data_IF_810519212530
#
_entry.id   IF_810519212530
#
_cell.length_a   1.000
_cell.length_b   1.000
_cell.length_c   1.000
_cell.angle_alpha   90.00
_cell.angle_beta   90.00
_cell.angle_gamma   90.00
#
_symmetry.space_group_name_H-M   'P 1'
#
loop_
_entity.id
_entity.type
_entity.pdbx_description
1 polymer ?
#
# COMPACT_ATOMS: atom_id res chain seq x y z
N UNK A 1 15.95 -19.04 -6.64
CA UNK A 1 16.50 -18.08 -5.82
C UNK A 1 17.35 -18.39 -4.92
N UNK A 2 18.88 -17.64 -5.03
CA UNK A 2 19.66 -18.20 -3.64
C UNK A 2 19.31 -17.37 -2.90
N UNK A 3 19.39 -18.39 -2.04
CA UNK A 3 18.66 -17.82 -0.33
C UNK A 3 19.41 -16.82 0.20
N UNK A 4 18.66 -15.67 0.22
CA UNK A 4 18.88 -14.48 0.82
C UNK A 4 19.52 -14.40 1.37
N UNK A 5 21.56 -14.07 1.16
CA UNK A 5 22.04 -14.02 2.33
C UNK A 5 22.43 -12.61 3.51
N UNK A 6 21.64 -12.99 4.15
CA UNK A 6 21.23 -11.48 5.19
C UNK A 6 22.95 -11.53 5.57
N UNK A 7 23.41 -10.15 5.75
CA UNK A 7 24.41 -9.43 6.17
C UNK A 7 24.30 -8.87 7.30
N UNK A 8 24.58 -8.56 8.32
CA UNK A 8 24.56 -7.72 9.63
C UNK A 8 25.19 -6.33 9.07
N UNK A 9 26.42 -6.32 8.50
CA UNK A 9 27.22 -5.02 8.39
C UNK A 9 26.11 -4.46 7.23
N UNK A 10 25.45 -5.13 5.83
CA UNK A 10 24.92 -4.56 5.04
C UNK A 10 23.65 -3.55 6.15
N UNK A 11 23.31 -4.64 6.67
CA UNK A 11 21.94 -4.31 7.86
C UNK A 11 22.04 -2.59 8.38
N UNK A 12 23.22 -2.78 9.27
CA UNK A 12 23.89 -1.49 9.90
C UNK A 12 24.10 -0.57 9.32
N UNK A 13 24.64 -0.90 7.94
CA UNK A 13 24.76 0.39 6.81
C UNK A 13 23.63 1.06 6.29
N UNK A 14 22.65 0.26 5.86
CA UNK A 14 21.69 0.86 5.12
C UNK A 14 20.48 1.01 5.54
N UNK A 15 20.06 0.08 6.71
CA UNK A 15 18.84 0.72 8.15
C UNK A 15 18.99 2.06 8.59
N UNK A 16 18.82 2.93 7.37
CA UNK A 16 18.32 4.40 7.75
C UNK A 16 16.34 4.81 7.51
N UNK A 17 16.66 6.07 8.15
CA UNK A 17 15.32 6.75 7.63
C UNK A 17 15.15 6.95 6.06
N UNK A 18 14.10 6.87 5.22
CA UNK A 18 14.06 6.72 4.05
C UNK A 18 12.64 6.63 3.78
N UNK A 19 12.50 7.39 2.73
CA UNK A 19 11.16 7.05 1.87
C UNK A 19 10.52 6.01 1.77
N UNK A 20 9.41 5.85 2.03
CA UNK A 20 8.70 4.42 1.25
C UNK A 20 8.14 4.02 -0.45
N UNK A 21 8.68 5.29 -0.92
CA UNK A 21 8.22 5.12 -2.30
C UNK A 21 6.69 4.77 -2.69
N UNK A 22 5.65 4.86 -1.92
CA UNK A 22 4.65 5.01 -2.37
C UNK A 22 3.91 5.50 -3.28
N UNK A 23 4.64 6.76 -3.50
CA UNK A 23 4.63 7.49 -4.71
C UNK A 23 5.86 8.41 -4.78
N UNK A 24 5.90 8.88 -6.34
CA UNK A 24 7.32 9.95 -6.35
C UNK A 24 6.72 10.81 -6.94
N UNK A 25 6.47 12.39 -6.23
CA UNK A 25 6.99 12.47 -5.18
C UNK A 25 6.41 12.41 -3.91
N UNK A 26 7.04 12.32 -2.83
CA UNK A 26 6.55 11.71 -1.79
C UNK A 26 5.46 12.71 -1.50
N UNK A 27 4.53 12.23 -0.12
CA UNK A 27 3.40 12.99 0.23
C UNK A 27 3.66 14.24 0.70
N UNK A 28 5.31 14.28 1.15
CA UNK A 28 5.46 15.61 2.33
C UNK A 28 5.75 16.46 1.12
N UNK A 29 5.33 16.28 -0.46
CA UNK A 29 5.89 17.37 -1.34
C UNK A 29 4.56 18.00 -1.49
N UNK A 30 3.48 17.34 -1.20
CA UNK A 30 2.33 18.03 -1.46
C UNK A 30 1.74 19.70 -0.47
N UNK A 31 1.43 20.26 -1.11
CA UNK A 31 1.27 21.81 -0.22
C UNK A 31 0.05 22.36 -0.90
N UNK A 32 -0.11 23.02 0.39
CA UNK A 32 -1.91 23.55 0.21
C UNK A 32 -1.69 24.89 -0.90
N UNK A 33 -0.79 25.33 -1.09
CA UNK A 33 -0.87 26.24 -2.31
C UNK A 33 -0.54 25.03 -3.47
N UNK A 34 -1.85 25.06 -3.97
CA UNK A 34 -2.06 24.19 -5.18
C UNK A 34 -3.29 24.84 -5.99
N UNK A 35 -2.81 24.78 -7.49
CA UNK A 35 -3.50 25.14 -8.75
C UNK A 35 -4.85 23.95 -8.91
N UNK A 36 -5.74 23.76 -7.70
CA UNK A 36 -6.79 22.89 -8.25
C UNK A 36 -7.54 22.26 -9.28
N UNK A 37 -7.48 23.61 -10.37
CA UNK A 37 -7.86 23.84 -12.00
C UNK A 37 -7.14 22.53 -12.99
N UNK A 38 -5.54 22.37 -12.48
CA UNK A 38 -5.16 21.10 -12.60
C UNK A 38 -5.83 19.60 -12.61
N UNK A 39 -6.44 19.68 -11.91
CA UNK A 39 -7.36 18.05 -11.15
C UNK A 39 -8.04 17.77 -13.04
N UNK A 40 -8.87 18.56 -13.02
CA UNK A 40 -10.26 18.60 -14.30
C UNK A 40 -9.47 17.97 -15.46
N UNK A 41 -8.08 19.01 -16.07
CA UNK A 41 -7.12 18.66 -17.19
C UNK A 41 -6.84 17.41 -16.75
N UNK A 42 -5.94 16.70 -15.61
CA UNK A 42 -5.78 15.69 -15.95
C UNK A 42 -6.64 14.63 -15.33
N UNK A 43 -7.42 14.73 -15.22
CA UNK A 43 -9.04 13.12 -15.51
C UNK A 43 -9.25 13.76 -17.03
N UNK A 44 -9.15 14.49 -17.28
CA UNK A 44 -9.67 14.67 -18.90
C UNK A 44 -8.45 13.66 -19.85
N UNK A 45 -7.17 14.17 -19.45
CA UNK A 45 -5.90 14.10 -20.49
C UNK A 45 -5.76 12.57 -19.79
N UNK A 46 -5.99 11.85 -19.24
CA UNK A 46 -5.58 10.30 -18.43
C UNK A 46 -6.88 9.62 -19.33
N UNK A 47 -5.97 8.09 -19.14
CA UNK A 47 -6.54 6.96 -20.26
C UNK A 47 -7.77 6.91 -19.42
N UNK A 48 -8.68 5.70 -20.66
CA UNK A 48 -10.29 5.73 -20.31
C UNK A 48 -10.63 4.90 -18.91
N UNK A 49 -9.89 4.43 -18.54
CA UNK A 49 -9.54 3.44 -17.36
C UNK A 49 -8.91 4.06 -16.12
N UNK A 50 -9.36 4.21 -14.99
CA UNK A 50 -8.71 4.00 -13.72
C UNK A 50 -9.58 3.05 -12.48
N UNK A 51 -8.75 3.31 -11.04
CA UNK A 51 -8.79 2.73 -9.89
C UNK A 51 -9.51 3.82 -9.76
N UNK A 52 -10.24 3.16 -8.44
CA UNK A 52 -11.02 3.86 -7.55
C UNK A 52 -10.53 3.17 -6.01
N UNK A 53 -10.06 4.01 -5.27
CA UNK A 53 -10.02 4.22 -3.72
C UNK A 53 -10.97 4.63 -3.06
N UNK A 54 -11.79 3.80 -2.20
CA UNK A 54 -12.38 4.67 -0.58
C UNK A 54 -12.19 4.37 0.34
N UNK A 55 -11.47 5.21 1.46
CA UNK A 55 -11.50 5.12 2.38
C UNK A 55 -12.68 5.43 3.38
N UNK A 56 -13.10 3.94 3.97
CA UNK A 56 -13.86 4.11 5.15
C UNK A 56 -13.04 3.96 6.66
N UNK A 57 -13.38 5.25 7.23
CA UNK A 57 -12.33 5.65 8.66
C UNK A 57 -12.42 4.82 9.59
N UNK A 58 -14.06 4.48 9.73
CA UNK A 58 -14.39 3.88 11.20
C UNK A 58 -13.58 2.43 11.55
N UNK A 59 -13.10 2.25 12.83
CA UNK A 59 -13.19 1.23 13.31
C UNK A 59 -13.94 0.70 14.73
N UNK A 60 -14.06 -0.26 15.32
CA UNK A 60 -14.76 -0.37 16.31
C UNK A 60 -14.15 -0.61 17.78
N UNK A 61 -12.77 -1.10 17.79
CA UNK A 61 -11.42 -1.11 18.37
C UNK A 61 -10.00 -0.14 18.63
N UNK A 62 -9.60 0.12 18.92
CA UNK A 62 -8.52 0.71 19.24
C UNK A 62 -7.10 -0.31 18.95
N UNK A 63 -6.66 -0.53 17.84
CA UNK A 63 -5.06 -1.32 18.01
C UNK A 63 -4.01 -0.66 18.41
N UNK A 64 -2.92 -0.73 18.66
CA UNK A 64 -2.00 0.12 19.71
C UNK A 64 -1.31 0.02 18.50
N UNK A 65 -1.05 -0.61 17.34
CA UNK A 65 0.05 -0.50 16.57
C UNK A 65 0.12 0.19 15.57
N UNK A 66 -1.44 0.12 15.57
CA UNK A 66 -2.11 1.14 13.99
C UNK A 66 -1.71 2.37 13.70
N UNK A 67 -1.29 2.71 12.46
CA UNK A 67 -0.69 3.81 12.29
C UNK A 67 -1.79 4.44 10.99
N UNK A 68 -2.67 4.01 11.06
CA UNK A 68 -3.68 4.73 9.79
C UNK A 68 -4.58 5.47 10.19
N UNK A 69 -4.83 6.54 8.99
CA UNK A 69 -6.24 7.42 9.03
C UNK A 69 -7.24 6.27 10.02
N UNK A 70 -7.68 7.00 10.50
CA UNK A 70 -9.10 6.37 11.20
C UNK A 70 -9.74 6.94 12.25
N UNK A 71 -10.94 6.63 12.27
CA UNK A 71 -11.63 6.88 13.61
C UNK A 71 -12.35 5.87 14.39
N UNK A 72 -11.97 5.57 15.96
CA UNK A 72 -12.44 4.62 16.69
C UNK A 72 -13.89 5.18 16.92
N UNK A 73 -14.87 4.39 16.77
CA UNK A 73 -16.18 4.25 17.10
C UNK A 73 -17.18 3.51 17.24
N UNK A 74 -18.18 3.58 18.49
CA UNK A 74 -19.36 2.43 18.25
C UNK A 74 -20.58 2.97 17.68
N UNK A 75 -20.55 4.22 17.13
CA UNK A 75 -21.47 4.62 16.68
C UNK A 75 -22.11 4.18 15.22
N UNK A 76 -22.49 3.66 14.98
CA UNK A 76 -22.78 3.13 13.60
C UNK A 76 -23.54 3.94 12.84
N UNK A 77 -24.52 5.14 13.32
CA UNK A 77 -25.44 6.37 12.33
C UNK A 77 -24.17 6.90 12.01
N UNK A 78 -22.85 6.87 12.33
CA UNK A 78 -21.67 8.18 12.25
C UNK A 78 -21.43 7.77 10.21
N UNK A 79 -21.40 6.44 10.20
CA UNK A 79 -21.14 5.78 8.46
C UNK A 79 -22.28 5.73 7.96
N UNK A 80 -23.37 5.97 8.49
CA UNK A 80 -24.85 6.99 7.14
C UNK A 80 -24.25 8.20 7.45
N UNK A 81 -24.32 9.39 8.10
CA UNK A 81 -23.44 9.87 8.12
C UNK A 81 -22.46 10.06 6.93
N UNK A 82 -21.32 9.53 7.17
CA UNK A 82 -20.42 9.69 6.11
C UNK A 82 -20.54 9.16 4.75
N UNK A 83 -21.64 8.23 4.70
CA UNK A 83 -22.06 7.32 3.22
C UNK A 83 -22.55 8.33 2.43
N UNK A 84 -23.52 9.65 3.16
CA UNK A 84 -24.26 10.64 2.97
C UNK A 84 -23.16 11.71 1.80
N UNK A 85 -22.38 11.80 3.21
CA UNK A 85 -21.14 12.72 2.30
C UNK A 85 -20.51 12.30 0.72
N UNK A 86 -19.97 11.01 1.13
CA UNK A 86 -19.39 10.32 -0.05
C UNK A 86 -20.28 10.36 -1.33
N UNK A 87 -21.97 10.26 -1.01
CA UNK A 87 -22.82 10.21 -2.15
C UNK A 87 -22.75 11.83 -2.74
N UNK A 88 -22.62 12.50 -1.93
CA UNK A 88 -22.15 14.00 -2.40
C UNK A 88 -21.10 14.04 -3.60
N UNK A 89 -19.78 13.77 -2.30
CA UNK A 89 -18.47 13.61 -3.17
C UNK A 89 -18.87 12.93 -4.67
N UNK A 90 -19.29 11.90 -4.66
CA UNK A 90 -19.73 11.21 -5.66
C UNK A 90 -20.18 11.80 -6.93
N UNK A 91 -20.99 12.05 -6.76
CA UNK A 91 -22.16 13.58 -7.67
C UNK A 91 -21.18 14.61 -7.59
N UNK A 92 -20.18 15.16 -7.08
CA UNK A 92 -19.04 15.98 -7.80
C UNK A 92 -17.99 15.42 -8.47
N UNK A 93 -17.74 14.52 -8.26
CA UNK A 93 -16.67 13.32 -9.77
C UNK A 93 -17.36 13.15 -10.88
N UNK A 94 -18.90 12.78 -10.34
CA UNK A 94 -19.50 12.10 -11.79
C UNK A 94 -19.52 12.84 -12.83
N UNK A 95 -19.47 14.04 -13.35
CA UNK A 95 -19.41 14.97 -14.71
C UNK A 95 -17.70 14.81 -14.86
N UNK A 96 -16.81 14.65 -14.12
CA UNK A 96 -15.52 14.61 -14.41
C UNK A 96 -15.37 13.26 -15.15
N UNK A 97 -15.68 12.29 -14.41
CA UNK A 97 -15.64 10.44 -14.86
C UNK A 97 -16.68 10.37 -15.89
N UNK A 98 -17.38 10.61 -16.54
CA UNK A 98 -18.31 10.28 -17.43
C UNK A 98 -17.66 9.62 -18.43
N UNK A 99 -16.67 9.84 -19.42
CA UNK A 99 -15.71 8.96 -20.18
C UNK A 99 -14.71 8.30 -19.31
N UNK A 100 -15.07 7.99 -18.66
CA UNK A 100 -13.80 6.92 -17.98
C UNK A 100 -14.78 5.82 -17.38
N UNK A 101 -14.12 4.44 -17.34
CA UNK A 101 -14.17 3.70 -16.25
C UNK A 101 -13.70 3.10 -15.35
N UNK A 102 -14.26 2.49 -14.22
CA UNK A 102 -13.33 1.49 -13.31
C UNK A 102 -13.15 0.31 -13.63
N UNK A 103 -11.86 0.34 -13.70
CA UNK A 103 -11.33 -0.93 -13.83
C UNK A 103 -11.15 -2.13 -12.48
N UNK A 104 -10.54 -0.81 -11.32
CA UNK A 104 -10.22 -1.61 -10.21
C UNK A 104 -11.01 -0.66 -9.04
N UNK A 105 -11.58 -1.12 -8.01
CA UNK A 105 -11.86 -0.86 -6.89
C UNK A 105 -11.41 -1.25 -4.97
N UNK A 106 -11.05 -0.23 -4.49
CA UNK A 106 -10.60 -0.90 -3.67
C UNK A 106 -10.96 0.38 -2.49
N UNK A 107 -11.75 -0.84 -1.32
CA UNK A 107 -12.25 -0.40 -0.29
C UNK A 107 -11.40 -0.43 1.03
N UNK A 108 -10.46 0.95 1.34
CA UNK A 108 -9.66 0.30 3.16
C UNK A 108 -10.47 1.37 3.45
N UNK A 109 -8.80 1.72 4.70
CA UNK A 109 -9.05 2.77 5.43
C UNK A 109 -8.58 2.37 6.96
N UNK A 110 -9.96 2.49 8.10
CA UNK A 110 -9.80 2.01 9.29
C UNK A 110 -10.52 0.81 9.10
N UNK A 111 -11.40 0.60 8.83
CA UNK A 111 -12.44 -0.78 8.48
C UNK A 111 -13.39 -0.95 7.71
N UNK A 112 -13.11 -0.96 6.18
CA UNK A 112 -14.81 -1.31 5.77
C UNK A 112 -15.49 -2.29 5.83
N UNK A 113 -15.37 -3.60 6.53
CA UNK A 113 -16.06 -4.42 6.83
C UNK A 113 -17.18 -3.75 8.68
N UNK A 114 -16.63 -2.40 8.73
CA UNK A 114 -17.18 -1.33 10.12
C UNK A 114 -18.59 -1.35 9.32
N UNK A 115 -19.00 -1.19 8.25
CA UNK A 115 -20.32 -0.71 7.67
C UNK A 115 -20.86 -2.36 7.80
N UNK A 116 -22.29 -2.14 7.78
CA UNK A 116 -23.21 -2.82 7.92
C UNK A 116 -23.57 -3.30 6.11
N UNK A 117 -24.05 -4.69 6.42
CA UNK A 117 -24.06 -5.44 4.88
C UNK A 117 -25.63 -4.06 4.28
N UNK A 118 -26.58 -3.59 4.78
CA UNK A 118 -27.44 -2.51 4.23
C UNK A 118 -26.62 -1.39 3.97
N UNK A 119 -25.78 -0.22 4.55
CA UNK A 119 -24.85 -0.11 4.14
C UNK A 119 -23.77 0.06 3.08
N UNK A 120 -23.17 -1.21 2.79
CA UNK A 120 -22.52 -2.14 1.60
C UNK A 120 -23.38 -1.79 0.47
N UNK A 121 -24.55 -2.21 0.84
CA UNK A 121 -24.91 -2.68 -0.72
C UNK A 121 -25.50 -0.64 -1.03
N UNK A 122 -25.83 0.37 -0.01
CA UNK A 122 -26.16 1.94 0.00
C UNK A 122 -24.93 2.26 -1.18
N UNK A 123 -23.70 1.79 -0.46
CA UNK A 123 -22.48 2.45 -0.86
C UNK A 123 -21.99 2.16 -2.07
N UNK A 124 -22.77 0.64 -2.42
CA UNK A 124 -22.34 -0.15 -3.94
C UNK A 124 -23.16 0.49 -4.78
N UNK A 125 -24.23 0.47 -4.47
CA UNK A 125 -25.73 1.22 -5.28
C UNK A 125 -25.07 2.73 -5.49
N UNK A 126 -24.80 3.59 -4.92
CA UNK A 126 -24.20 4.55 -5.12
C UNK A 126 -23.19 4.72 -5.87
N UNK A 127 -22.07 4.18 -6.12
CA UNK A 127 -20.98 3.99 -7.30
C UNK A 127 -21.29 3.37 -8.12
N UNK A 128 -22.55 2.61 -8.46
CA UNK A 128 -23.38 2.39 -9.81
C UNK A 128 -23.79 2.92 -10.56
N UNK A 129 -24.34 3.81 -9.32
CA UNK A 129 -24.81 5.40 -10.30
C UNK A 129 -24.52 6.41 -10.68
N UNK A 130 -23.28 6.59 -9.93
CA UNK A 130 -22.11 8.30 -10.21
C UNK A 130 -21.42 7.48 -11.01
N UNK A 131 -20.76 6.20 -11.03
CA UNK A 131 -19.63 5.74 -12.07
C UNK A 131 -19.56 4.77 -12.83
N UNK A 132 -18.96 4.42 -14.27
CA UNK A 132 -18.97 3.22 -15.20
C UNK A 132 -17.81 1.97 -14.37
N UNK A 133 -18.71 0.65 -13.68
CA UNK A 133 -17.67 -0.28 -13.31
C UNK A 133 -17.53 -0.90 -14.32
N UNK A 134 -16.63 -1.64 -14.81
CA UNK A 134 -16.13 -2.79 -15.50
C UNK A 134 -16.93 -4.30 -14.84
N UNK A 135 -17.52 -4.77 -15.84
CA UNK A 135 -18.30 -5.90 -15.10
C UNK A 135 -16.85 -6.97 -14.60
N UNK A 136 -15.56 -6.83 -15.08
CA UNK A 136 -14.06 -7.45 -14.96
C UNK A 136 -14.03 -6.94 -14.07
N UNK A 137 -13.86 -5.32 -13.31
CA UNK A 137 -13.39 -4.62 -12.45
C UNK A 137 -12.87 -6.00 -11.36
N UNK A 138 -11.70 -5.66 -10.59
CA UNK A 138 -10.97 -5.79 -9.46
C UNK A 138 -11.81 -5.37 -8.22
N UNK A 139 -12.62 -6.00 -7.85
CA UNK A 139 -13.28 -5.34 -6.47
C UNK A 139 -12.68 -6.25 -5.35
N UNK A 140 -12.20 -5.10 -4.58
CA UNK A 140 -11.62 -5.41 -3.60
C UNK A 140 -11.78 -4.77 -1.89
N UNK A 141 -11.54 -5.40 -1.08
CA UNK A 141 -12.00 -4.93 0.40
C UNK A 141 -11.43 -5.22 1.33
N UNK A 142 -10.93 -4.57 2.31
CA UNK A 142 -10.04 -4.81 3.59
C UNK A 142 -10.71 -5.21 4.88
N UNK A 143 -10.69 -6.14 5.52
CA UNK A 143 -11.30 -6.81 6.57
C UNK A 143 -10.93 -6.93 7.94
N UNK A 144 -11.52 -6.42 8.88
CA UNK A 144 -11.07 -7.12 10.24
C UNK A 144 -12.05 -8.51 10.62
N UNK A 145 -11.15 -9.62 10.65
CA UNK A 145 -11.67 -11.02 10.58
C UNK A 145 -12.93 -10.79 11.88
N UNK A 146 -12.47 -10.10 13.13
CA UNK A 146 -13.36 -9.86 14.27
C UNK A 146 -14.84 -9.81 14.10
N UNK A 147 -14.84 -9.07 12.84
CA UNK A 147 -16.31 -8.02 12.59
C UNK A 147 -16.60 -8.85 11.53
N UNK A 148 -16.58 -9.47 10.61
CA UNK A 148 -17.16 -9.90 9.79
C UNK A 148 -17.77 -11.37 9.47
N UNK A 149 -19.26 -11.37 9.83
CA UNK A 149 -19.72 -12.22 9.75
C UNK A 149 -19.75 -13.40 8.40
N UNK A 150 -19.97 -14.95 8.53
CA UNK A 150 -20.53 -15.50 7.53
C UNK A 150 -21.07 -14.68 6.46
N UNK A 151 -22.18 -14.24 7.15
CA UNK A 151 -23.41 -13.76 6.14
C UNK A 151 -23.17 -12.40 5.23
N UNK A 152 -22.15 -11.73 6.23
CA UNK A 152 -21.45 -10.60 5.55
C UNK A 152 -20.27 -10.82 4.49
N UNK A 153 -19.38 -11.85 4.45
CA UNK A 153 -18.84 -12.73 3.62
C UNK A 153 -19.62 -12.98 2.32
N UNK A 154 -20.38 -13.79 2.12
CA UNK A 154 -21.34 -13.91 1.67
C UNK A 154 -21.76 -12.76 0.47
N UNK A 155 -22.25 -11.88 1.48
CA UNK A 155 -22.86 -10.60 1.40
C UNK A 155 -22.07 -9.58 0.24
N UNK A 156 -20.57 -9.18 0.54
CA UNK A 156 -19.73 -8.77 0.06
C UNK A 156 -19.27 -9.95 -1.58
N UNK A 157 -19.65 -11.04 -1.61
CA UNK A 157 -19.46 -11.88 -2.74
C UNK A 157 -20.70 -11.20 -3.65
N UNK A 158 -22.01 -11.58 -3.51
CA UNK A 158 -22.91 -10.60 -4.02
C UNK A 158 -22.71 -9.38 -4.53
N UNK A 159 -22.30 -8.73 -3.99
CA UNK A 159 -22.51 -7.66 -4.33
C UNK A 159 -21.00 -7.00 -5.19
N UNK A 160 -20.89 -8.02 -5.62
CA UNK A 160 -19.14 -7.80 -6.60
C UNK A 160 -18.25 -8.16 -6.17
N UNK A 161 -17.65 -8.02 -5.02
CA UNK A 161 -16.17 -8.14 -4.23
C UNK A 161 -15.82 -9.26 -4.49
N UNK A 162 -14.54 -9.48 -5.41
CA UNK A 162 -13.72 -10.81 -6.21
C UNK A 162 -12.59 -10.70 -5.47
N UNK A 163 -11.88 -9.78 -4.58
CA UNK A 163 -10.70 -9.80 -3.61
C UNK A 163 -10.65 -9.04 -2.37
N UNK A 164 -10.09 -9.85 -1.32
CA UNK A 164 -10.16 -9.70 0.09
C UNK A 164 -8.68 -9.59 0.15
N UNK A 165 -8.84 -8.78 1.69
CA UNK A 165 -7.54 -8.79 2.45
C UNK A 165 -7.76 -8.44 4.31
N UNK A 166 -7.43 -9.89 5.05
CA UNK A 166 -7.85 -9.98 6.30
C UNK A 166 -5.82 -9.31 7.07
N UNK A 167 -6.59 -8.38 8.12
CA UNK A 167 -5.78 -7.71 8.97
C UNK A 167 -5.60 -8.97 9.89
N UNK A 168 -4.63 -9.85 9.82
CA UNK A 168 -4.45 -10.65 10.70
C UNK A 168 -3.01 -10.36 11.84
N UNK A 169 -1.96 -9.98 11.24
CA UNK A 169 -0.96 -9.15 11.76
C UNK A 169 0.01 -10.19 12.76
N UNK A 170 -0.49 -11.07 13.87
CA UNK A 170 -0.01 -12.22 14.22
C UNK A 170 -0.80 -13.05 14.99
N UNK A 171 -0.54 -14.20 14.79
CA UNK A 171 -1.47 -15.76 15.41
C UNK A 171 -1.41 -15.69 17.15
N UNK A 172 -0.16 -14.96 17.50
CA UNK A 172 0.50 -15.52 18.79
C UNK A 172 -0.15 -14.55 19.75
N UNK A 173 -1.06 -14.76 20.79
CA UNK A 173 -1.57 -14.44 22.17
C UNK A 173 -1.37 -13.87 22.69
N UNK A 174 -0.31 -13.63 23.04
CA UNK A 174 0.44 -12.91 23.98
C UNK A 174 0.86 -11.39 23.16
N UNK A 175 1.05 -11.60 22.03
CA UNK A 175 1.73 -10.34 20.57
C UNK A 175 0.08 -9.75 20.78
N UNK A 176 -0.90 -10.50 20.51
CA UNK A 176 -2.22 -10.02 20.79
C UNK A 176 -2.62 -9.00 21.51
N UNK A 177 -2.90 -9.50 22.67
CA UNK A 177 -3.17 -9.07 23.95
C UNK A 177 -2.38 -7.63 23.91
N UNK A 178 -1.21 -7.55 23.54
CA UNK A 178 -0.33 -6.40 23.90
C UNK A 178 -0.93 -5.44 22.72
N UNK A 179 -1.07 -5.88 21.68
CA UNK A 179 -1.21 -4.65 21.11
C UNK A 179 -3.40 -4.41 20.35
N UNK A 180 -3.93 -5.08 21.24
CA UNK A 180 -5.12 -5.21 21.61
C UNK A 180 -5.80 -5.43 20.28
N UNK A 181 -5.49 -6.70 20.01
CA UNK A 181 -6.10 -7.26 18.79
C UNK A 181 -6.24 -9.36 18.78
N UNK A 182 -7.09 -8.78 20.20
CA UNK A 182 -7.42 -10.74 19.96
C UNK A 182 -8.31 -11.15 18.98
N UNK A 183 -8.15 -12.03 18.47
CA UNK A 183 -9.03 -12.92 17.43
C UNK A 183 -8.22 -14.11 17.53
N UNK A 184 -9.22 -15.12 17.25
CA UNK A 184 -9.25 -16.57 17.36
C UNK A 184 -8.60 -16.61 16.00
N UNK A 185 -7.55 -17.71 15.90
CA UNK A 185 -7.14 -18.75 14.86
C UNK A 185 -8.30 -19.47 13.69
N UNK A 186 -8.96 -20.21 14.08
CA UNK A 186 -10.07 -21.10 13.86
C UNK A 186 -10.81 -19.91 13.35
N UNK A 187 -11.05 -18.69 13.78
CA UNK A 187 -11.99 -18.17 12.88
C UNK A 187 -10.99 -17.27 11.61
N UNK A 188 -10.06 -17.10 11.67
CA UNK A 188 -9.47 -16.74 10.40
C UNK A 188 -9.51 -17.93 9.55
N UNK A 189 -8.85 -19.38 10.05
CA UNK A 189 -8.76 -20.51 9.20
C UNK A 189 -10.14 -20.39 8.48
N UNK A 190 -11.47 -20.72 9.29
CA UNK A 190 -13.07 -20.64 8.61
C UNK A 190 -13.22 -19.89 7.53
N UNK A 191 -12.81 -18.33 7.81
CA UNK A 191 -12.80 -17.40 6.87
C UNK A 191 -12.28 -17.39 5.65
N UNK A 192 -10.99 -17.94 5.99
CA UNK A 192 -10.36 -17.60 4.57
C UNK A 192 -10.88 -19.09 3.81
N UNK A 193 -11.13 -20.44 4.17
CA UNK A 193 -11.70 -21.45 3.65
C UNK A 193 -13.11 -20.84 2.99
N UNK A 194 -14.19 -20.20 3.86
CA UNK A 194 -15.33 -19.91 3.28
C UNK A 194 -15.20 -18.85 2.46
N UNK A 195 -14.28 -17.69 1.91
CA UNK A 195 -13.87 -16.86 1.03
C UNK A 195 -13.87 -18.07 -0.38
N UNK A 196 -12.45 -19.15 -0.11
CA UNK A 196 -12.63 -20.11 -1.40
C UNK A 196 -14.01 -20.40 -1.63
N UNK A 197 -14.60 -21.11 -0.66
CA UNK A 197 -15.75 -21.91 -1.27
C UNK A 197 -16.88 -21.14 -1.85
N UNK A 198 -16.97 -19.37 -1.64
CA UNK A 198 -17.55 -18.20 -2.30
C UNK A 198 -17.04 -17.67 -3.34
N UNK A 199 -15.83 -17.81 -3.74
CA UNK A 199 -14.70 -18.08 -5.07
C UNK A 199 -14.59 -16.91 -5.18
N UNK A 200 -13.84 -16.11 -3.95
CA UNK A 200 -12.94 -14.92 -4.47
C UNK A 200 -11.57 -15.32 -4.57
N UNK A 201 -11.23 -14.70 -5.88
CA UNK A 201 -10.32 -15.15 -6.73
C UNK A 201 -8.63 -14.93 -5.92
N UNK A 202 -8.70 -13.91 -5.19
CA UNK A 202 -7.29 -13.64 -4.27
C UNK A 202 -7.49 -13.46 -2.86
N UNK A 203 -7.23 -14.23 -1.86
CA UNK A 203 -7.01 -14.28 -0.43
C UNK A 203 -5.85 -13.23 -0.24
N UNK A 204 -5.71 -11.92 0.42
CA UNK A 204 -4.46 -11.35 1.36
C UNK A 204 -4.27 -11.44 2.54
N UNK A 205 -3.39 -12.24 3.59
CA UNK A 205 -3.28 -11.93 4.65
C UNK A 205 -2.26 -10.72 5.20
N UNK A 206 -2.77 -9.98 5.63
CA UNK A 206 -2.00 -8.56 6.19
C UNK A 206 -1.08 -9.53 7.96
N UNK A 207 0.50 -8.92 7.91
CA UNK A 207 1.51 -9.89 9.05
C UNK A 207 2.26 -8.57 9.25
N UNK A 208 2.33 -8.68 10.16
CA UNK A 208 3.69 -7.27 11.01
C UNK A 208 4.67 -7.91 11.71
N UNK A 209 5.66 -7.59 11.83
CA UNK A 209 6.87 -8.43 11.79
C UNK A 209 7.63 -7.04 13.17
N UNK A 210 8.28 -7.15 14.38
CA UNK A 210 8.19 -6.28 15.01
C UNK A 210 7.83 -5.82 15.79
N UNK A 211 6.49 -6.77 16.21
CA UNK A 211 5.38 -6.10 17.42
C UNK A 211 5.80 -6.98 18.82
N UNK A 212 5.79 -6.23 19.90
CA UNK A 212 5.84 -6.63 21.49
C UNK A 212 5.84 -8.24 21.16
N UNK A 213 6.39 -8.64 22.23
CA UNK A 213 6.87 -9.74 22.80
C UNK A 213 6.99 -11.25 21.08
N UNK A 214 7.22 -10.69 20.00
CA UNK A 214 7.98 -11.64 18.82
C UNK A 214 8.79 -11.76 19.15
N UNK A 215 8.92 -13.22 19.06
CA UNK A 215 10.54 -13.93 18.93
C UNK A 215 10.39 -14.62 18.45
N UNK A 216 11.82 -15.14 17.59
CA UNK A 216 11.74 -16.69 16.49
C UNK A 216 10.63 -17.51 16.38
N UNK A 217 10.74 -18.41 17.66
CA UNK A 217 9.84 -19.41 17.61
C UNK A 217 8.49 -18.75 17.77
N UNK A 218 7.91 -18.46 18.31
CA UNK A 218 6.40 -17.37 18.01
C UNK A 218 6.30 -17.11 16.99
N UNK A 219 7.09 -16.41 16.35
CA UNK A 219 6.54 -16.07 15.06
C UNK A 219 6.72 -16.80 13.70
N UNK A 220 7.80 -18.05 14.14
CA UNK A 220 7.54 -19.54 13.45
C UNK A 220 6.58 -20.04 13.26
N UNK A 221 6.16 -19.95 14.36
CA UNK A 221 4.22 -20.82 14.82
C UNK A 221 3.33 -20.26 13.58
N UNK A 222 3.60 -18.90 13.85
CA UNK A 222 2.48 -17.75 13.03
C UNK A 222 2.60 -18.25 11.37
N UNK A 223 3.89 -18.16 11.01
CA UNK A 223 4.64 -18.31 9.71
C UNK A 223 4.08 -20.01 9.22
N UNK A 224 4.15 -21.17 9.84
CA UNK A 224 3.54 -22.21 9.36
C UNK A 224 2.42 -22.20 9.48
N UNK A 225 1.48 -21.54 10.20
CA UNK A 225 0.03 -21.80 10.19
C UNK A 225 -0.29 -20.67 8.55
N UNK A 226 0.22 -19.81 8.77
CA UNK A 226 -0.16 -18.99 7.45
C UNK A 226 0.10 -19.53 6.26
N UNK A 227 1.58 -20.36 6.24
CA UNK A 227 1.75 -21.46 5.19
C UNK A 227 0.81 -22.07 4.85
N UNK A 228 0.20 -22.60 6.21
CA UNK A 228 -0.80 -23.70 5.73
C UNK A 228 -2.01 -23.56 5.48
N UNK A 229 -2.55 -21.99 5.93
CA UNK A 229 -3.84 -21.40 5.12
C UNK A 229 -3.91 -20.97 3.76
N UNK A 230 -2.55 -21.03 3.24
CA UNK A 230 -2.21 -21.14 1.60
C UNK A 230 -2.81 -19.55 1.03
N UNK A 231 -2.54 -18.25 1.53
CA UNK A 231 -3.64 -17.11 0.95
C UNK A 231 -3.08 -17.13 -0.41
N UNK A 232 -3.30 -16.26 -1.16
CA UNK A 232 -3.24 -16.16 -2.44
C UNK A 232 -1.70 -14.98 -2.59
N UNK A 233 -2.17 -13.99 -1.65
CA UNK A 233 -1.03 -13.01 -1.64
C UNK A 233 -1.03 -12.80 0.28
N UNK A 234 0.47 -12.22 0.69
CA UNK A 234 0.82 -11.81 1.99
C UNK A 234 1.63 -10.91 1.90
N UNK A 235 0.89 -10.13 2.63
CA UNK A 235 1.92 -8.19 3.01
C UNK A 235 2.30 -8.89 4.54
N UNK A 236 3.78 -8.87 4.48
CA UNK A 236 4.58 -8.93 5.47
C UNK A 236 5.23 -7.58 5.94
N UNK A 237 4.21 -6.55 7.03
CA UNK A 237 4.77 -5.39 7.13
C UNK A 237 6.17 -4.63 8.07
N UNK A 238 6.57 -4.15 7.70
CA UNK A 238 7.89 -3.85 9.09
C UNK A 238 7.21 -2.69 9.96
N UNK A 239 6.89 -3.42 11.74
CA UNK A 239 6.31 -2.32 12.52
C UNK A 239 7.12 -1.02 12.79
N UNK A 240 6.42 0.00 11.85
CA UNK A 240 6.99 1.38 12.47
C UNK A 240 6.25 1.91 13.68
N UNK A 241 7.14 2.13 14.34
CA UNK A 241 7.00 2.72 15.91
C UNK A 241 7.27 3.94 16.26
N UNK A 242 6.75 5.25 16.02
CA UNK A 242 6.48 6.24 16.20
C UNK A 242 5.22 7.04 17.12
N UNK A 243 5.29 6.70 18.37
CA UNK A 243 4.43 7.21 19.51
C UNK A 243 3.60 8.59 19.25
N UNK A 244 4.89 9.69 19.13
CA UNK A 244 4.71 11.22 19.09
C UNK A 244 3.83 11.40 17.90
N UNK A 245 3.70 10.59 16.66
CA UNK A 245 2.81 11.08 15.92
C UNK A 245 1.64 9.77 15.90
N UNK A 246 1.87 8.96 16.12
CA UNK A 246 0.40 7.86 16.31
C UNK A 246 0.45 7.78 18.20
N UNK A 247 -0.44 8.44 18.75
CA UNK A 247 -0.11 8.44 20.32
C UNK A 247 -0.99 6.58 21.39
N UNK A 248 -1.50 6.61 20.09
CA UNK A 248 -2.21 5.11 20.58
C UNK A 248 -0.84 4.19 20.89
N UNK A 249 0.46 4.01 20.07
CA UNK A 249 1.37 2.88 20.39
C UNK A 249 1.93 3.69 21.74
N UNK A 250 1.71 4.79 22.25
CA UNK A 250 2.26 4.73 23.64
C UNK A 250 1.20 3.10 25.09
N UNK A 251 0.73 3.26 24.22
CA UNK A 251 0.05 2.00 25.06
C UNK A 251 1.03 0.52 24.75
N UNK A 252 2.11 0.40 24.19
CA UNK A 252 2.68 -0.65 23.83
C UNK A 252 3.95 -0.57 25.04
N UNK A 253 4.06 -1.25 25.48
CA UNK A 253 5.76 -1.49 26.22
C UNK A 253 6.76 -1.63 25.46
N UNK A 254 7.52 -0.45 25.73
CA UNK A 254 9.02 -0.41 24.71
C UNK A 254 9.94 -1.44 25.06
N UNK A 255 9.77 -1.89 26.14
CA UNK A 255 11.21 -3.13 26.33
C UNK A 255 10.65 -4.67 26.24
N UNK A 256 9.19 -4.39 25.68
CA UNK A 256 8.83 -5.93 24.93
C UNK A 256 8.63 -5.53 23.74
N UNK A 257 9.75 -4.51 22.59
CA UNK A 257 9.75 -4.69 21.92
C UNK A 257 10.92 -5.30 21.22
N UNK A 258 11.04 -6.18 19.66
CA UNK A 258 11.93 -6.62 19.26
C UNK A 258 13.15 -5.99 19.50
N UNK A 259 14.20 -6.12 19.47
CA UNK A 259 15.29 -5.55 19.28
C UNK A 259 16.17 -5.48 17.65
N UNK A 260 16.87 -4.79 17.15
CA UNK A 260 17.09 -4.55 15.82
C UNK A 260 17.53 -5.53 15.40
N UNK A 261 18.19 -6.48 15.90
CA UNK A 261 18.67 -8.21 15.48
C UNK A 261 17.63 -8.98 15.83
N UNK A 262 16.57 -9.05 16.60
CA UNK A 262 15.60 -10.16 16.40
C UNK A 262 14.69 -9.30 15.34
N UNK A 263 14.32 -8.40 14.81
CA UNK A 263 13.17 -8.06 14.44
C UNK A 263 13.82 -8.17 12.72
N UNK A 264 14.92 -7.96 12.42
CA UNK A 264 15.69 -8.53 11.42
C UNK A 264 15.65 -10.17 10.75
N UNK A 265 15.97 -10.85 12.39
CA UNK A 265 15.96 -12.08 11.92
C UNK A 265 13.99 -12.56 11.64
N UNK A 266 13.02 -11.82 12.28
CA UNK A 266 12.27 -12.32 12.06
C UNK A 266 11.64 -11.98 10.66
N UNK A 267 12.08 -10.91 9.90
CA UNK A 267 12.19 -10.64 8.54
C UNK A 267 12.17 -11.77 7.60
N UNK A 268 13.57 -11.79 7.67
CA UNK A 268 14.69 -12.71 7.27
C UNK A 268 13.60 -14.26 7.02
N UNK A 269 13.20 -15.01 8.12
CA UNK A 269 12.37 -15.94 8.70
C UNK A 269 11.11 -15.76 7.62
N UNK A 270 10.79 -14.07 7.97
CA UNK A 270 9.54 -14.38 7.15
C UNK A 270 9.27 -14.60 5.39
N UNK A 271 10.35 -13.95 4.89
CA UNK A 271 10.44 -14.06 3.62
C UNK A 271 11.31 -15.24 3.31
N UNK A 272 12.43 -16.04 3.90
CA UNK A 272 12.15 -17.80 3.73
C UNK A 272 11.20 -18.48 3.86
N UNK A 273 10.23 -18.32 4.76
CA UNK A 273 9.06 -19.19 4.92
C UNK A 273 7.97 -19.06 3.90
N UNK A 274 7.80 -18.14 3.14
CA UNK A 274 7.28 -17.59 2.11
C UNK A 274 7.69 -18.19 0.65
N UNK A 275 9.14 -17.70 0.33
CA UNK A 275 9.68 -18.07 -0.30
C UNK A 275 9.60 -19.52 -0.72
N UNK A 276 10.04 -20.17 0.33
CA UNK A 276 9.85 -21.73 0.57
C UNK A 276 8.89 -22.63 0.33
N UNK A 277 7.84 -22.05 0.71
CA UNK A 277 6.59 -22.29 0.43
C UNK A 277 5.85 -22.03 -1.16
N UNK A 278 6.77 -21.45 -1.99
CA UNK A 278 6.66 -20.94 -2.99
C UNK A 278 6.10 -19.71 -3.36
N UNK A 279 6.16 -18.85 -2.83
CA UNK A 279 5.43 -17.71 -3.08
C UNK A 279 6.53 -16.50 -4.06
N UNK A 280 6.19 -16.19 -4.68
CA UNK A 280 7.14 -15.23 -5.34
C UNK A 280 7.59 -13.96 -4.74
N UNK A 281 8.49 -13.69 -4.18
CA UNK A 281 8.69 -12.10 -3.57
C UNK A 281 8.49 -11.22 -4.48
N UNK A 282 7.39 -10.26 -4.49
CA UNK A 282 6.90 -9.33 -5.17
C UNK A 282 7.32 -8.11 -5.26
N UNK A 283 8.04 -7.81 -3.66
CA UNK A 283 9.27 -6.85 -3.40
C UNK A 283 8.36 -5.75 -1.78
N UNK A 284 9.56 -5.62 -1.86
CA UNK A 284 9.20 -5.18 -0.03
C UNK A 284 8.83 -5.97 0.94
N UNK A 285 7.50 -5.78 1.13
CA UNK A 285 6.49 -7.11 2.20
C UNK A 285 5.54 -7.53 1.47
N UNK A 286 5.84 -7.77 0.36
CA UNK A 286 4.66 -8.60 -0.10
C UNK A 286 5.17 -9.45 -1.73
N UNK A 287 3.97 -10.68 -0.77
CA UNK A 287 3.96 -12.28 -1.71
C UNK A 287 3.03 -12.47 -2.21
N UNK A 288 3.32 -12.99 -3.46
CA UNK A 288 2.26 -13.84 -3.77
C UNK A 288 2.52 -14.70 -4.40
N UNK A 289 1.62 -15.79 -4.69
CA UNK A 289 1.63 -16.80 -5.57
C UNK A 289 1.88 -16.75 -7.35
N UNK A 290 2.38 -17.53 -7.89
CA UNK A 290 2.98 -17.29 -8.86
C UNK A 290 2.02 -17.09 -10.20
N UNK A 291 0.72 -17.79 -10.09
CA UNK A 291 -0.43 -17.73 -10.48
C UNK A 291 -1.32 -16.27 -10.43
N UNK A 292 -0.79 -15.35 -9.54
CA UNK A 292 -2.28 -14.01 -9.11
C UNK A 292 -0.98 -13.29 -9.81
N UNK A 293 -2.30 -12.22 -10.52
CA UNK A 293 -2.16 -11.07 -11.38
C UNK A 293 -0.72 -10.68 -10.91
N UNK A 294 -0.28 -10.05 -10.09
CA UNK A 294 0.68 -9.63 -9.32
C UNK A 294 2.01 -9.95 -10.01
N UNK A 295 2.04 -11.61 -10.00
CA UNK A 295 3.15 -12.06 -9.84
C UNK A 295 3.50 -12.28 -11.84
N UNK A 296 2.47 -12.61 -12.19
CA UNK A 296 2.26 -12.42 -13.31
C UNK A 296 2.57 -11.58 -14.53
N UNK A 297 2.06 -9.80 -13.48
CA UNK A 297 2.61 -9.01 -14.07
C UNK A 297 3.91 -8.41 -14.32
N UNK A 298 4.55 -8.53 -12.56
CA UNK A 298 5.55 -9.05 -13.07
C UNK A 298 6.76 -9.13 -13.79
N UNK A 299 6.38 -10.63 -13.98
CA UNK A 299 7.52 -11.37 -14.65
C UNK A 299 7.26 -10.86 -16.67
N UNK A 300 5.99 -10.16 -16.69
CA UNK A 300 5.59 -9.46 -17.82
C UNK A 300 6.25 -7.74 -18.02
N UNK A 301 6.88 -7.67 -16.84
CA UNK A 301 7.33 -5.92 -16.98
C UNK A 301 6.16 -5.13 -17.20
N UNK A 302 4.90 -5.80 -16.40
CA UNK A 302 3.99 -4.46 -16.32
C UNK A 302 3.51 -4.43 -14.74
N UNK A 303 4.45 -5.21 -13.91
CA UNK A 303 3.96 -5.02 -12.73
C UNK A 303 4.36 -3.15 -12.20
N UNK A 304 2.78 -2.42 -11.39
CA UNK A 304 3.23 -1.02 -11.24
C UNK A 304 2.28 -0.69 -10.13
N UNK A 305 2.94 0.80 -9.09
CA UNK A 305 2.80 1.01 -7.81
C UNK A 305 2.10 2.05 -7.28
N UNK A 306 1.04 2.30 -6.69
CA UNK A 306 0.32 3.75 -6.07
C UNK A 306 0.07 3.49 -4.75
N UNK A 307 -0.77 4.40 -4.12
CA UNK A 307 -0.73 4.64 -2.88
C UNK A 307 -1.39 3.17 -2.28
N UNK A 308 -2.06 2.15 -3.15
CA UNK A 308 -2.67 1.17 -2.05
C UNK A 308 -1.63 -0.16 -2.08
N UNK A 309 -0.12 -0.08 -2.70
CA UNK A 309 0.14 -0.74 -3.20
C UNK A 309 0.67 -1.40 -4.86
N UNK A 310 0.75 -2.65 -4.53
CA UNK A 310 1.44 -3.04 -5.80
C UNK A 310 -0.29 -3.43 -6.44
N UNK A 311 -0.03 -3.03 -7.58
CA UNK A 311 -1.48 -3.25 -8.87
C UNK A 311 -0.73 -3.34 -10.16
N UNK A 312 -1.76 -4.16 -11.05
CA UNK A 312 -2.15 -4.27 -12.39
C UNK A 312 -2.65 -3.01 -12.87
N UNK A 313 -3.83 -1.99 -12.36
CA UNK A 313 -3.85 -0.44 -12.98
C UNK A 313 -2.61 0.01 -12.79
N UNK A 314 -2.44 0.96 -13.97
CA UNK A 314 -1.49 2.23 -13.80
C UNK A 314 -1.58 2.69 -12.70
N UNK A 315 -0.03 3.17 -12.23
CA UNK A 315 0.39 3.80 -11.26
C UNK A 315 -0.06 5.91 -11.48
N UNK A 316 -0.14 5.77 -12.19
CA UNK A 316 -1.12 7.10 -12.45
C UNK A 316 -2.48 7.30 -12.96
N UNK A 317 -3.45 6.54 -12.40
CA UNK A 317 -4.96 6.57 -12.76
C UNK A 317 -6.01 5.97 -11.62
N UNK A 318 -5.35 6.64 -10.23
CA UNK A 318 -5.73 6.70 -9.05
C UNK A 318 -6.77 7.59 -8.83
N UNK A 319 -7.91 7.59 -8.81
CA UNK A 319 -8.86 8.75 -7.57
C UNK A 319 -9.69 7.89 -6.33
N UNK A 320 -9.02 8.95 -5.56
CA UNK A 320 -9.53 8.58 -3.77
C UNK A 320 -10.80 9.18 -3.63
N UNK A 321 -11.59 8.84 -3.01
CA UNK A 321 -12.39 9.62 -2.16
C UNK A 321 -12.82 9.23 -1.00
N UNK A 322 -13.03 10.39 0.28
CA UNK A 322 -13.62 10.14 1.07
C UNK A 322 -12.34 10.82 1.86
N UNK A 323 -12.60 10.74 3.49
CA UNK A 323 -11.93 11.64 4.11
C UNK A 323 -10.13 10.92 4.09
N UNK A 324 -8.87 11.97 3.86
CA UNK A 324 -7.43 11.36 3.67
C UNK A 324 -7.17 10.49 2.61
N UNK A 325 -8.17 10.42 1.62
CA UNK A 325 -7.66 9.90 0.33
C UNK A 325 -6.78 10.34 -0.55
N UNK A 326 -5.66 9.54 -0.89
CA UNK A 326 -5.20 10.41 -1.96
C UNK A 326 -5.25 10.22 -3.43
N UNK A 327 -5.41 10.60 -4.50
CA UNK A 327 -5.93 10.81 -5.74
C UNK A 327 -3.92 11.20 -6.70
N UNK A 328 -4.18 10.38 -7.74
CA UNK A 328 -2.73 10.40 -8.74
C UNK A 328 -3.24 10.18 -10.10
N UNK A 329 -3.35 11.29 -10.66
CA UNK A 329 -3.88 10.93 -11.95
C UNK A 329 -3.15 11.72 -12.68
N UNK A 330 -2.44 11.55 -14.04
CA UNK A 330 -1.64 11.99 -15.58
C UNK A 330 -0.38 12.94 -14.64
N UNK A 331 -0.11 12.56 -13.50
CA UNK A 331 1.30 13.20 -12.83
C UNK A 331 0.91 14.64 -12.16
N UNK A 332 -0.61 14.62 -11.78
CA UNK A 332 -1.59 15.59 -10.60
C UNK A 332 -1.38 14.90 -9.69
N UNK A 333 -1.29 15.41 -8.28
CA UNK A 333 -1.66 14.45 -6.68
C UNK A 333 -2.07 15.33 -6.21
N UNK A 334 -3.12 14.52 -5.38
CA UNK A 334 -4.12 15.67 -4.32
C UNK A 334 -4.34 14.68 -3.72
N UNK A 335 -4.73 15.21 -2.30
CA UNK A 335 -5.35 14.48 -0.88
C UNK A 335 -6.43 15.42 -0.75
N UNK A 336 -7.61 14.69 0.45
CA UNK A 336 -8.42 14.85 0.58
C UNK A 336 -8.07 15.49 2.18
N UNK A 337 -9.31 15.90 2.88
CA UNK A 337 -8.71 16.83 4.01
C UNK A 337 -8.77 15.30 5.04
N UNK A 338 -7.83 15.18 6.12
CA UNK A 338 -7.45 14.57 6.75
C UNK A 338 -8.39 14.23 7.85
N UNK A 339 -9.32 15.31 8.42
CA UNK A 339 -10.28 15.35 9.47
C UNK A 339 -11.40 15.48 9.18
N UNK A 340 -12.46 14.41 9.29
CA UNK A 340 -13.83 14.56 9.37
C UNK A 340 -14.49 15.50 9.08
N UNK A 341 -14.45 16.67 10.08
CA UNK A 341 -15.43 17.88 10.08
C UNK A 341 -14.67 18.44 9.11
N UNK A 342 -13.78 18.90 8.72
CA UNK A 342 -13.32 19.58 7.11
C UNK A 342 -13.75 19.07 6.17
N UNK A 343 -13.65 17.72 6.12
CA UNK A 343 -14.40 16.86 4.98
C UNK A 343 -15.90 17.07 5.00
N UNK A 344 -16.47 17.27 5.95
CA UNK A 344 -18.11 17.22 5.79
C UNK A 344 -18.29 18.84 5.68
N UNK A 345 -17.33 19.63 6.57
CA UNK A 345 -17.85 21.42 5.67
C UNK A 345 -17.84 21.35 4.26
N UNK A 346 -16.37 20.64 3.85
CA UNK A 346 -15.82 20.89 2.27
C UNK A 346 -17.14 20.35 1.53
N UNK A 347 -17.81 18.95 1.56
CA UNK A 347 -18.57 18.50 0.81
C UNK A 347 -20.61 19.28 0.98
N UNK A 348 -20.81 20.07 2.36
CA UNK A 348 -21.42 20.49 2.37
C UNK A 348 -21.62 22.04 1.78
N UNK A 349 -20.43 22.25 1.19
CA UNK A 349 -20.30 23.71 0.13
C UNK A 349 -20.65 23.27 -0.99
N UNK A 350 -20.47 21.92 -1.61
CA UNK A 350 -20.65 21.69 -2.82
C UNK A 350 -19.11 21.85 -3.68
N UNK A 351 -17.81 21.76 -2.62
CA UNK A 351 -16.27 21.51 -3.05
C UNK A 351 -16.03 19.71 -3.13
N UNK A 352 -15.16 19.68 -3.48
CA UNK A 352 -14.10 18.32 -3.95
C UNK A 352 -13.30 18.94 -2.10
N UNK A 353 -13.13 17.49 -1.99
CA UNK A 353 -12.41 18.15 0.34
C UNK A 353 -10.89 17.94 -0.11
N UNK A 354 -10.36 18.91 -1.25
CA UNK A 354 -8.93 18.97 -1.72
C UNK A 354 -8.24 19.83 -0.69
N UNK A 355 -7.19 19.31 0.57
CA UNK A 355 -6.50 19.74 1.39
C UNK A 355 -5.34 20.06 0.49
N UNK A 356 -4.92 19.50 -0.20
CA UNK A 356 -2.91 19.85 -1.13
C UNK A 356 -3.07 18.82 -2.86
N UNK A 357 -2.31 19.28 -2.52
CA UNK A 357 -1.96 18.91 -4.21
C UNK A 357 -0.47 19.21 -4.75
N UNK A 358 0.11 18.52 -5.90
CA UNK A 358 1.15 18.86 -6.40
C UNK A 358 1.07 18.02 -7.81
N UNK A 359 1.61 18.74 -9.08
CA UNK A 359 2.12 18.85 -9.98
C UNK A 359 3.09 18.74 -10.27
N UNK A 360 3.91 17.47 -11.28
CA UNK A 360 4.95 16.95 -11.44
C UNK A 360 5.69 17.83 -13.04
N UNK A 361 6.81 18.06 -12.40
CA UNK A 361 7.38 18.71 -13.86
C UNK A 361 7.74 17.67 -14.39
N UNK A 362 8.87 17.53 -15.50
CA UNK A 362 9.04 16.59 -16.36
C UNK A 362 10.65 15.87 -15.78
N UNK A 363 10.89 16.32 -14.54
CA UNK A 363 12.24 15.65 -13.97
C UNK A 363 11.42 14.91 -13.31
N UNK A 364 10.28 15.80 -12.30
CA UNK A 364 9.78 14.25 -11.69
C UNK A 364 8.90 13.41 -12.08
N UNK A 365 8.11 13.40 -13.64
CA UNK A 365 7.51 12.62 -13.99
C UNK A 365 8.74 11.25 -14.69
N UNK A 366 9.86 11.74 -15.13
CA UNK A 366 10.81 10.72 -15.69
C UNK A 366 11.72 10.18 -14.28
N UNK A 367 11.80 10.75 -12.77
CA UNK A 367 12.15 10.41 -11.47
C UNK A 367 11.45 8.93 -11.22
N UNK A 368 9.68 9.43 -11.60
CA UNK A 368 8.98 9.09 -10.94
C UNK A 368 8.61 6.98 -11.58
N UNK A 369 9.00 7.35 -12.88
CA UNK A 369 9.02 6.08 -13.57
C UNK A 369 10.27 5.39 -13.62
N UNK A 370 11.35 6.40 -13.17
CA UNK A 370 12.54 5.33 -13.20
C UNK A 370 12.56 4.47 -11.43
N UNK A 371 11.76 5.40 -10.57
CA UNK A 371 11.81 4.71 -9.34
C UNK A 371 10.91 3.27 -9.05
N UNK A 372 9.47 3.64 -9.86
CA UNK A 372 8.97 2.76 -10.85
C UNK A 372 9.00 1.34 -10.67
N UNK A 373 10.29 1.66 -11.98
CA UNK A 373 10.90 0.22 -12.68
C UNK A 373 11.37 -0.30 -11.65
N UNK A 374 12.49 0.25 -10.83
CA UNK A 374 13.43 -0.24 -10.10
C UNK A 374 12.28 -0.48 -9.15
N UNK A 375 11.63 -0.31 -8.32
CA UNK A 375 10.93 -0.91 -7.02
C UNK A 375 9.92 -1.94 -7.92
N UNK A 376 9.36 -2.05 -8.79
CA UNK A 376 8.41 -2.97 -9.31
C UNK A 376 9.60 -3.93 -10.10
N UNK A 377 10.86 -3.73 -10.65
CA UNK A 377 10.98 -5.05 -11.47
C UNK A 377 12.62 -5.02 -11.21
N UNK A 378 13.07 -4.54 -10.32
CA UNK A 378 14.43 -4.73 -9.64
C UNK A 378 15.63 -4.75 -10.86
N UNK A 379 14.93 -4.01 -12.55
CA UNK A 379 15.96 -3.31 -13.81
C UNK A 379 15.87 -2.23 -14.03
N UNK A 380 16.77 -1.68 -14.72
CA UNK A 380 16.59 -0.64 -15.77
C UNK A 380 17.07 -0.78 -17.15
N UNK A 381 16.84 -0.56 -17.86
CA UNK A 381 17.42 -0.60 -19.53
C UNK A 381 17.57 0.85 -19.60
N UNK A 382 18.86 1.11 -19.63
CA UNK A 382 19.00 3.17 -19.50
C UNK A 382 18.78 3.31 -20.87
N UNK A 383 19.41 2.17 -22.03
CA UNK A 383 19.17 3.44 -22.91
C UNK A 383 17.89 3.17 -23.97
N UNK A 384 16.91 1.90 -23.33
CA UNK A 384 15.01 2.40 -23.83
C UNK A 384 14.70 3.28 -22.47
N UNK A 385 15.39 3.49 -21.67
CA UNK A 385 14.61 4.87 -20.57
C UNK A 385 15.10 5.97 -21.53
N UNK A 386 16.47 6.15 -21.83
CA UNK A 386 17.05 7.51 -22.14
C UNK A 386 15.93 7.87 -23.76
N UNK A 387 15.96 7.09 -24.48
CA UNK A 387 15.13 6.71 -25.47
C UNK A 387 13.57 7.39 -25.07
N UNK A 388 12.77 6.91 -24.58
CA UNK A 388 11.64 7.02 -24.00
C UNK A 388 11.61 8.36 -23.31
N UNK A 389 12.34 8.68 -22.45
CA UNK A 389 12.20 10.44 -21.78
C UNK A 389 13.07 11.42 -22.57
N UNK A 390 13.54 11.46 -23.76
CA UNK A 390 14.72 11.99 -24.63
C UNK A 390 15.88 12.29 -23.95
N UNK A 391 16.16 11.53 -22.92
CA UNK A 391 17.69 12.06 -22.17
C UNK A 391 18.82 12.21 -23.33
N UNK A 392 19.77 12.40 -23.87
CA UNK A 392 20.85 12.53 -24.54
C UNK A 392 22.17 11.46 -23.72
N UNK A 393 22.16 11.30 -22.65
CA UNK A 393 23.10 10.95 -21.89
C UNK A 393 22.15 10.16 -20.76
N UNK A 394 22.13 8.91 -20.22
CA UNK A 394 21.31 8.71 -18.85
C UNK A 394 22.53 9.12 -18.03
N UNK A 395 23.55 8.43 -17.67
CA UNK A 395 24.23 9.16 -16.64
C UNK A 395 25.17 10.42 -16.48
N UNK A 396 25.23 11.09 -17.59
CA UNK A 396 25.23 12.39 -17.31
C UNK A 396 24.08 13.01 -16.88
N UNK A 397 22.66 12.83 -17.02
CA UNK A 397 21.64 13.66 -16.31
C UNK A 397 21.61 12.80 -14.69
N UNK A 398 22.05 11.90 -14.54
CA UNK A 398 21.97 11.17 -12.99
C UNK A 398 22.89 11.35 -12.74
N UNK A 399 24.36 11.90 -12.76
CA UNK A 399 25.54 11.40 -12.19
C UNK A 399 25.47 11.63 -10.77
N UNK A 400 25.07 12.30 -10.31
CA UNK A 400 24.71 12.56 -8.76
C UNK A 400 24.26 11.43 -8.26
N UNK A 401 23.41 10.44 -8.84
CA UNK A 401 22.57 9.04 -8.64
C UNK A 401 23.67 7.98 -8.76
N UNK A 402 24.51 7.67 -9.86
CA UNK A 402 25.84 7.43 -9.98
C UNK A 402 26.70 7.11 -8.52
N UNK A 403 27.43 8.44 -8.36
CA UNK A 403 27.88 8.36 -7.06
C UNK A 403 27.18 7.95 -5.61
N UNK A 404 25.93 8.35 -5.20
CA UNK A 404 25.10 7.59 -4.37
C UNK A 404 25.24 6.10 -4.99
N UNK A 405 25.46 5.33 -5.82
CA UNK A 405 24.76 4.44 -6.13
C UNK A 405 26.01 3.30 -5.72
N UNK A 406 27.21 4.08 -5.71
CA UNK A 406 28.59 3.16 -5.60
C UNK A 406 29.21 2.51 -4.59
N UNK A 407 28.22 2.94 -3.34
CA UNK A 407 28.62 1.71 -1.85
C UNK A 407 27.55 0.86 -2.30
N UNK A 408 26.03 0.58 -3.02
CA UNK A 408 25.66 -0.82 -3.66
C UNK A 408 26.43 -1.43 -4.28
N UNK A 409 26.85 -0.54 -5.33
CA UNK A 409 27.88 -1.35 -6.04
C UNK A 409 28.93 -2.47 -5.92
N UNK A 410 29.67 -1.48 -4.51
CA UNK A 410 30.69 -2.40 -3.88
C UNK A 410 30.34 -3.47 -2.70
N UNK A 411 29.08 -3.08 -2.41
CA UNK A 411 28.16 -4.06 -1.67
C UNK A 411 27.86 -5.27 -2.39
N UNK A 412 27.58 -4.94 -3.47
CA UNK A 412 27.15 -6.17 -4.71
C UNK A 412 25.33 -6.38 -4.44
N UNK A 413 24.56 -5.02 -4.26
CA UNK A 413 23.19 -5.43 -4.31
C UNK A 413 22.59 -4.33 -5.08
N UNK A 414 23.70 -3.98 -6.12
CA UNK A 414 23.02 -3.30 -7.47
C UNK A 414 24.48 -3.32 -8.19
N UNK A 415 24.00 -3.82 -9.68
CA UNK A 415 25.07 -4.01 -10.69
C UNK A 415 24.29 -2.68 -11.60
N UNK A 416 25.80 -2.07 -11.83
CA UNK A 416 25.71 -0.92 -13.17
C UNK A 416 26.51 -1.10 -14.06
N UNK A 417 25.99 -1.26 -14.87
CA UNK A 417 26.71 -1.86 -16.49
C UNK A 417 26.24 -0.60 -17.92
N UNK A 418 26.92 -0.77 -18.80
CA UNK A 418 26.58 -0.26 -20.16
C UNK A 418 25.11 -0.67 -20.41
N UNK A 419 24.26 -1.60 -20.02
CA UNK A 419 23.03 -1.99 -20.73
C UNK A 419 22.03 -1.50 -19.22
N UNK A 420 22.29 -0.92 -18.01
CA UNK A 420 21.86 -0.52 -17.16
C UNK A 420 21.93 -0.80 -15.60
N UNK A 421 20.70 -0.93 -14.72
CA UNK A 421 21.03 -1.13 -13.69
C UNK A 421 20.28 -2.70 -13.16
N UNK A 422 20.64 -3.85 -12.32
CA UNK A 422 20.08 -4.50 -12.47
C UNK A 422 20.21 -4.45 -10.53
N UNK A 423 19.11 -4.58 -10.20
CA UNK A 423 19.36 -5.17 -8.21
C UNK A 423 19.64 -6.86 -8.03
N UNK A 424 20.51 -6.83 -7.59
CA UNK A 424 20.70 -8.11 -6.83
C UNK A 424 19.48 -8.90 -6.08
N UNK A 425 19.81 -10.10 -6.01
CA UNK A 425 18.58 -10.56 -5.16
C UNK A 425 18.64 -10.29 -3.59
N UNK A 426 19.82 -10.30 -2.97
CA UNK A 426 20.60 -9.31 -2.21
C UNK A 426 19.72 -7.90 -2.09
N UNK A 427 20.12 -6.92 -3.01
CA UNK A 427 19.77 -5.72 -3.16
C UNK A 427 18.02 -5.28 -3.07
N UNK A 428 17.51 -6.65 -3.66
CA UNK A 428 16.16 -6.39 -3.17
C UNK A 428 15.30 -5.55 -1.91
N UNK A 429 15.71 -6.25 -0.88
CA UNK A 429 15.84 -5.37 0.18
C UNK A 429 15.75 -4.47 0.45
N UNK A 430 16.99 -3.79 0.34
CA UNK A 430 17.30 -2.29 -0.20
C UNK A 430 16.71 -1.64 -1.00
N UNK A 431 15.98 -1.99 -2.37
CA UNK A 431 15.30 -1.46 -3.19
C UNK A 431 15.05 0.20 -2.95
N UNK A 432 14.10 0.69 -2.22
CA UNK A 432 13.81 1.89 -1.18
C UNK A 432 15.11 2.57 -1.02
N UNK A 433 16.25 1.84 -0.54
CA UNK A 433 17.57 2.82 -0.46
C UNK A 433 18.23 3.12 -1.51
N UNK A 434 18.13 2.05 -2.50
CA UNK A 434 18.90 2.30 -4.27
C UNK A 434 17.77 3.60 -5.30
N UNK A 435 16.37 3.18 -4.92
CA UNK A 435 15.57 4.13 -4.85
C UNK A 435 16.03 5.72 -4.93
N UNK A 436 16.04 5.88 -3.69
CA UNK A 436 16.61 6.85 -2.69
C UNK A 436 17.53 7.72 -3.53
N UNK A 437 18.84 7.06 -3.98
CA UNK A 437 19.89 7.60 -5.25
C UNK A 437 18.90 8.18 -6.30
N UNK A 438 18.13 8.25 -6.43
CA UNK A 438 17.43 8.67 -7.40
C UNK A 438 16.29 10.53 -7.17
N UNK A 439 16.51 10.23 -5.92
CA UNK A 439 15.51 11.71 -5.00
C UNK A 439 16.26 12.66 -5.36
N UNK A 440 15.30 13.75 -6.39
CA UNK A 440 15.40 14.81 -6.15
C UNK A 440 15.58 16.03 -5.02
N UNK A 441 14.53 15.14 -3.73
CA UNK A 441 14.06 15.95 -2.42
C UNK A 441 14.45 15.62 -1.52
N UNK A 442 15.14 14.21 -1.56
CA UNK A 442 15.98 14.12 -0.51
C UNK A 442 17.49 14.71 0.06
N UNK A 443 17.41 16.00 0.98
CA UNK A 443 18.51 16.58 1.18
C UNK A 443 18.61 15.63 2.38
N UNK A 444 20.23 15.43 2.61
CA UNK A 444 20.78 14.97 3.83
C UNK A 444 19.95 15.49 5.22
N UNK A 445 19.73 14.79 6.23
CA UNK A 445 19.10 14.81 7.43
C UNK A 445 17.76 15.08 7.64
N UNK A 446 16.59 14.77 6.70
CA UNK A 446 15.54 14.73 6.94
C UNK A 446 14.80 13.72 7.98
N UNK A 447 14.82 13.83 9.01
CA UNK A 447 14.44 12.80 10.23
C UNK A 447 13.13 12.83 10.06
N UNK A 448 12.36 13.16 9.38
CA UNK A 448 10.65 12.76 9.13
C UNK A 448 10.22 11.70 9.12
N UNK A 449 11.25 11.03 8.21
CA UNK A 449 11.11 9.53 7.94
C UNK A 449 11.09 8.42 8.64
N UNK A 450 10.84 7.17 8.77
CA UNK A 450 10.33 6.20 9.08
C UNK A 450 11.39 5.04 8.88
N UNK A 451 12.61 4.21 9.58
CA UNK A 451 13.53 3.03 9.38
C UNK A 451 12.60 2.64 8.05
N UNK A 452 13.96 2.34 7.20
CA UNK A 452 13.24 1.55 5.73
C UNK A 452 13.44 0.02 6.01
N UNK A 453 13.50 -0.65 6.74
CA UNK A 453 13.93 -2.14 7.15
C UNK A 453 13.26 -2.44 8.73
#
# INVERSE_FOLDING_TARGET
MSAIQWDAKLISKYNINGPRYTSYPTALALSTEFDRTLITRAIGESADELSLYIHIPFCQKLCYYCGCNKVITRHQDKADTYLTALAQEMALYAPLLVNKRINQLHLGGGTPTFLTEVQLSQLMALLHKHFSINADAEISIEIDPRTCSDAKLGHLRYLGFNRVSFGVQDLDEKVQIAINRVQDTDLIRHQVQLCRQLGFSSINLDLIYGLPFQHPESFQQTLDEIVRLSPDRISLFSYAHLPERFPAQRKLDNDSLPTPDIKLQLQSMGIAAFVDAGYQFIGMDHFAKPSDALAKAQQAGKLQRNFQGYTTAGQDALIGLGVSSISQVKGVLWQNTKELPEYYQAIAQGDIPIDRGFSLNADDKLRAALISQLICHFKLDTATFSKQWQLPDFWQYFADALTRLEPFIEDGLVEVNAQGINVSDAGRLWVRSICACFDAYLSQGQQRYSKVV
#
